data_IF_937442224688
#
_entry.id   IF_937442224688
#
_cell.length_a   1.000
_cell.length_b   1.000
_cell.length_c   1.000
_cell.angle_alpha   90.00
_cell.angle_beta   90.00
_cell.angle_gamma   90.00
#
_symmetry.space_group_name_H-M   'P 1'
#
loop_
_entity.id
_entity.type
_entity.pdbx_description
1 polymer ?
#
# COMPACT_ATOMS: atom_id res chain seq x y z
N UNK A 1 -8.91 5.13 -16.51
CA UNK A 1 -8.69 3.73 -17.37
C UNK A 1 -9.93 2.99 -17.52
N UNK A 2 -9.72 1.95 -18.50
CA UNK A 2 -10.62 1.65 -19.46
C UNK A 2 -11.26 0.32 -18.81
N UNK A 3 -12.78 -0.13 -18.78
CA UNK A 3 -13.29 -1.35 -17.82
C UNK A 3 -13.82 -2.20 -18.81
N UNK A 4 -14.53 -3.52 -19.35
CA UNK A 4 -14.98 -4.14 -19.87
C UNK A 4 -15.85 -4.79 -19.04
N UNK A 5 -17.65 -4.81 -19.76
CA UNK A 5 -18.38 -5.42 -18.84
C UNK A 5 -19.06 -6.25 -19.85
N UNK A 6 -19.73 -7.44 -19.34
CA UNK A 6 -20.77 -8.07 -19.72
C UNK A 6 -21.98 -8.20 -19.04
N UNK A 7 -22.93 -8.65 -19.52
CA UNK A 7 -24.48 -8.57 -18.94
C UNK A 7 -25.72 -8.82 -19.80
N UNK A 8 -26.38 -9.54 -18.87
CA UNK A 8 -27.69 -9.64 -19.84
C UNK A 8 -28.85 -8.23 -19.90
N UNK A 9 -28.18 -7.30 -19.47
CA UNK A 9 -28.96 -6.19 -20.02
C UNK A 9 -27.67 -5.03 -19.90
N UNK A 10 -27.92 -4.09 -20.16
CA UNK A 10 -27.02 -3.29 -20.77
C UNK A 10 -26.66 -2.63 -19.16
N UNK A 11 -27.74 -2.05 -18.23
CA UNK A 11 -27.12 -1.85 -16.81
C UNK A 11 -26.31 -2.84 -15.98
N UNK A 12 -26.27 -3.77 -16.17
CA UNK A 12 -26.04 -5.20 -15.45
C UNK A 12 -24.35 -4.87 -16.55
N UNK A 13 -24.40 -4.79 -17.51
CA UNK A 13 -22.97 -4.56 -18.54
C UNK A 13 -22.36 -3.50 -17.83
N UNK A 14 -23.15 -1.97 -17.52
CA UNK A 14 -21.99 -1.13 -17.71
C UNK A 14 -21.41 -1.15 -16.12
N UNK A 15 -22.69 -1.79 -15.16
CA UNK A 15 -21.74 -2.10 -13.45
C UNK A 15 -20.36 -3.05 -13.23
N UNK A 16 -20.57 -4.05 -14.50
CA UNK A 16 -19.19 -4.70 -14.43
C UNK A 16 -18.13 -4.51 -14.77
N UNK A 17 -18.86 -3.15 -15.80
CA UNK A 17 -17.11 -2.47 -16.44
C UNK A 17 -17.04 -1.71 -15.49
N UNK A 18 -17.61 -1.19 -14.93
CA UNK A 18 -17.16 -0.02 -13.38
C UNK A 18 -16.54 -1.16 -12.35
N UNK A 19 -16.84 -2.63 -12.28
CA UNK A 19 -16.16 -3.24 -11.20
C UNK A 19 -14.40 -3.40 -12.12
N UNK A 20 -14.44 -3.93 -13.39
CA UNK A 20 -13.11 -3.82 -14.04
C UNK A 20 -12.80 -2.91 -14.23
N UNK A 21 -13.09 -1.73 -14.55
CA UNK A 21 -12.03 -0.55 -14.11
C UNK A 21 -11.63 -0.50 -12.88
N UNK A 22 -12.19 -0.71 -11.82
CA UNK A 22 -11.96 -0.17 -10.72
C UNK A 22 -10.70 -1.55 -10.51
N UNK A 23 -10.94 -3.06 -10.70
CA UNK A 23 -9.97 -3.97 -11.03
C UNK A 23 -8.63 -3.27 -11.56
N UNK A 24 -8.66 -2.87 -12.38
CA UNK A 24 -7.55 -2.32 -13.45
C UNK A 24 -6.96 -1.27 -12.67
N UNK A 25 -7.54 -0.58 -12.26
CA UNK A 25 -6.79 0.99 -11.57
C UNK A 25 -6.26 0.39 -10.20
N UNK A 26 -6.52 -0.70 -9.78
CA UNK A 26 -6.40 -1.25 -8.67
C UNK A 26 -5.19 -2.38 -8.86
N UNK A 27 -5.02 -3.01 -10.10
CA UNK A 27 -4.40 -4.12 -10.88
C UNK A 27 -2.72 -4.15 -10.58
N UNK A 28 -2.24 -2.97 -10.49
CA UNK A 28 -0.81 -2.49 -9.83
C UNK A 28 -0.73 -3.23 -8.58
N UNK A 29 -1.83 -3.50 -7.39
CA UNK A 29 -1.60 -3.93 -6.44
C UNK A 29 -1.79 -5.58 -6.05
N UNK A 30 -2.50 -5.94 -7.12
CA UNK A 30 -3.26 -7.48 -6.85
C UNK A 30 -2.13 -8.22 -7.94
N UNK A 31 -1.42 -9.17 -7.29
CA UNK A 31 -0.57 -10.36 -7.99
C UNK A 31 -1.95 -11.50 -8.66
N UNK A 32 -1.02 -11.55 -10.01
CA UNK A 32 -2.00 -12.69 -10.84
C UNK A 32 -2.15 -13.76 -9.98
N UNK A 33 -1.35 -14.54 -8.89
CA UNK A 33 -2.01 -15.82 -8.15
C UNK A 33 -3.09 -15.69 -7.48
N UNK A 34 -4.16 -14.27 -7.34
CA UNK A 34 -4.68 -13.94 -6.17
C UNK A 34 -6.36 -13.90 -7.07
N UNK A 35 -6.68 -14.37 -8.46
CA UNK A 35 -7.41 -14.05 -9.39
C UNK A 35 -9.09 -14.10 -8.31
N UNK A 36 -9.00 -15.08 -8.07
CA UNK A 36 -10.73 -15.51 -6.83
C UNK A 36 -10.77 -14.66 -5.65
N UNK A 37 -9.74 -14.44 -5.18
CA UNK A 37 -9.75 -13.64 -3.98
C UNK A 37 -10.01 -12.46 -4.63
N UNK A 38 -9.05 -11.63 -5.56
CA UNK A 38 -9.14 -10.43 -6.06
C UNK A 38 -10.88 -10.47 -6.38
N UNK A 39 -11.61 -11.23 -6.97
CA UNK A 39 -12.92 -10.87 -7.48
C UNK A 39 -14.06 -10.99 -5.77
N UNK A 40 -13.64 -11.72 -5.22
CA UNK A 40 -14.21 -11.13 -3.44
C UNK A 40 -13.79 -10.04 -2.86
N UNK A 41 -12.57 -9.76 -3.17
CA UNK A 41 -12.14 -8.31 -2.88
C UNK A 41 -12.65 -7.02 -3.20
N UNK A 42 -12.74 -7.14 -4.61
CA UNK A 42 -13.26 -6.31 -5.57
C UNK A 42 -14.53 -5.64 -4.80
N UNK A 43 -15.71 -7.45 -5.20
CA UNK A 43 -17.11 -6.97 -4.37
C UNK A 43 -17.30 -6.25 -3.02
N UNK A 44 -16.38 -6.70 -2.44
CA UNK A 44 -16.29 -5.76 -1.21
C UNK A 44 -15.72 -4.68 -0.72
N UNK A 45 -14.84 -4.30 -1.43
CA UNK A 45 -14.32 -3.25 -1.70
C UNK A 45 -15.13 -2.06 -2.60
N UNK A 46 -15.97 -3.06 -3.54
CA UNK A 46 -16.91 -1.69 -4.47
C UNK A 46 -18.69 -1.88 -4.00
N UNK A 47 -18.46 -2.37 -3.13
CA UNK A 47 -19.99 -2.57 -1.85
C UNK A 47 -19.45 -1.93 -1.00
N UNK A 48 -18.84 -1.05 -0.40
CA UNK A 48 -18.59 -0.29 0.64
C UNK A 48 -18.11 0.89 -0.02
N UNK A 49 -17.24 1.28 -1.12
CA UNK A 49 -16.92 2.29 -1.71
C UNK A 49 -17.94 2.42 -2.93
N UNK A 50 -18.92 2.91 -3.21
CA UNK A 50 -20.02 3.55 -4.27
C UNK A 50 -19.06 4.63 -5.35
N UNK A 51 -17.84 5.38 -4.78
CA UNK A 51 -16.87 6.13 -4.96
C UNK A 51 -15.77 5.84 -5.71
N UNK A 52 -15.48 4.78 -5.82
CA UNK A 52 -14.26 4.72 -6.41
C UNK A 52 -14.28 5.41 -8.55
N UNK A 53 -15.55 4.86 -8.75
CA UNK A 53 -15.00 5.60 -9.73
C UNK A 53 -15.96 7.13 -10.04
N UNK A 54 -15.39 8.04 -9.84
CA UNK A 54 -15.89 9.42 -9.70
C UNK A 54 -16.81 9.43 -11.16
N UNK A 55 -16.08 9.12 -12.23
CA UNK A 55 -16.86 9.62 -13.20
C UNK A 55 -16.55 8.22 -14.75
N UNK A 56 -17.68 8.19 -15.43
CA UNK A 56 -17.35 7.22 -16.46
C UNK A 56 -18.45 8.04 -17.94
N UNK A 57 -17.77 7.12 -18.82
CA UNK A 57 -18.55 7.41 -20.19
C UNK A 57 -17.68 6.25 -20.96
N UNK A 58 -19.50 5.71 -21.74
CA UNK A 58 -19.47 4.77 -22.50
C UNK A 58 -18.84 4.89 -23.96
N UNK A 59 -17.57 4.15 -23.64
CA UNK A 59 -16.80 4.61 -24.93
C UNK A 59 -17.43 3.28 -26.12
N UNK A 60 -17.69 2.31 -25.95
CA UNK A 60 -18.33 1.14 -26.91
C UNK A 60 -19.96 0.10 -26.18
N UNK A 61 -20.82 -0.10 -27.26
CA UNK A 61 -21.65 -0.97 -26.72
C UNK A 61 -22.38 -1.75 -27.57
N UNK A 62 -22.19 -2.70 -27.40
CA UNK A 62 -22.69 -3.80 -28.72
C UNK A 62 -23.46 -5.25 -27.56
N UNK A 63 -24.57 -5.64 -28.39
CA UNK A 63 -25.37 -6.29 -28.16
C UNK A 63 -25.12 -8.06 -29.15
N UNK A 64 -24.64 -8.63 -28.31
CA UNK A 64 -24.12 -10.25 -28.86
C UNK A 64 -25.26 -10.78 -29.55
N UNK A 65 -24.84 -11.50 -30.53
CA UNK A 65 -25.39 -12.84 -30.91
C UNK A 65 -26.42 -13.94 -29.45
N UNK A 66 -25.75 -13.64 -28.93
CA UNK A 66 -26.35 -14.77 -27.37
C UNK A 66 -27.20 -13.81 -26.70
N UNK A 67 -27.50 -12.33 -27.24
CA UNK A 67 -28.46 -11.69 -26.25
C UNK A 67 -27.72 -10.93 -25.51
N UNK A 68 -26.63 -11.31 -25.17
CA UNK A 68 -25.88 -10.51 -24.07
C UNK A 68 -25.30 -8.91 -24.72
N UNK A 69 -25.06 -8.35 -23.44
CA UNK A 69 -24.34 -6.83 -23.64
C UNK A 69 -22.89 -6.67 -23.37
N UNK A 70 -22.09 -6.04 -24.28
CA UNK A 70 -20.46 -5.77 -24.19
C UNK A 70 -20.73 -4.33 -23.91
N UNK A 71 -20.75 -3.83 -23.23
CA UNK A 71 -20.05 -2.22 -22.50
C UNK A 71 -18.44 -1.84 -22.34
N UNK A 72 -17.89 -1.10 -23.27
CA UNK A 72 -16.74 -0.72 -22.83
C UNK A 72 -16.94 0.52 -21.83
N UNK A 73 -16.04 1.11 -20.96
CA UNK A 73 -15.89 2.52 -19.95
C UNK A 73 -15.29 2.68 -20.50
N UNK A 74 -14.65 4.76 -20.46
CA UNK A 74 -13.48 5.07 -19.67
C UNK A 74 -13.80 5.69 -18.05
N UNK A 75 -13.62 5.14 -17.59
CA UNK A 75 -13.64 6.01 -16.14
C UNK A 75 -12.40 6.39 -15.23
N UNK A 76 -12.63 7.33 -14.35
CA UNK A 76 -11.83 7.97 -13.71
C UNK A 76 -11.84 7.74 -12.58
N UNK A 77 -10.98 6.60 -11.90
CA UNK A 77 -11.05 5.87 -11.08
C UNK A 77 -9.81 6.47 -9.53
N UNK A 78 -10.83 6.74 -9.16
CA UNK A 78 -9.71 7.66 -7.51
C UNK A 78 -9.46 6.71 -7.03
N UNK A 79 -7.90 6.46 -6.69
CA UNK A 79 -7.71 5.89 -5.68
C UNK A 79 -8.25 6.55 -4.02
N UNK A 80 -9.03 5.73 -3.67
CA UNK A 80 -8.99 6.54 -2.71
C UNK A 80 -8.57 5.09 -1.46
N UNK A 81 -7.49 5.01 -1.61
CA UNK A 81 -6.85 4.08 -0.81
C UNK A 81 -6.27 4.74 0.91
N UNK A 82 -7.08 5.58 1.23
CA UNK A 82 -6.77 6.50 1.99
C UNK A 82 -8.04 5.95 2.41
N UNK A 83 -9.69 5.85 2.00
CA UNK A 83 -10.84 5.16 2.70
C UNK A 83 -10.02 3.70 2.90
N UNK A 84 -9.63 2.95 2.39
CA UNK A 84 -9.68 1.57 2.21
C UNK A 84 -8.67 1.45 3.62
N UNK A 85 -7.60 2.35 3.67
CA UNK A 85 -7.08 2.43 4.96
C UNK A 85 -7.46 3.04 6.24
N UNK A 86 -8.80 3.42 6.16
CA UNK A 86 -9.10 4.35 7.04
C UNK A 86 -10.33 3.29 7.72
N UNK A 87 -11.44 2.03 6.64
CA UNK A 87 -11.94 1.08 6.89
C UNK A 87 -11.12 -0.22 7.38
N UNK A 88 -11.60 -0.06 8.91
CA UNK A 88 -10.93 -1.27 9.04
C UNK A 88 -10.82 -2.97 8.42
N UNK A 89 -12.23 -2.92 8.20
CA UNK A 89 -13.18 -3.71 7.51
C UNK A 89 -12.26 -4.44 6.55
N UNK A 90 -12.33 -3.30 5.63
CA UNK A 90 -11.54 -3.44 4.03
C UNK A 90 -10.00 -3.78 4.24
N UNK A 91 -9.03 -3.33 4.92
CA UNK A 91 -7.78 -3.04 4.91
C UNK A 91 -7.81 -4.92 5.45
N UNK A 92 -8.49 -5.40 6.49
CA UNK A 92 -8.10 -6.54 7.00
C UNK A 92 -8.56 -7.51 5.75
N UNK A 93 -9.82 -7.48 5.36
CA UNK A 93 -9.71 -8.01 3.76
C UNK A 93 -8.33 -8.39 2.86
N UNK A 94 -7.81 -6.83 2.82
CA UNK A 94 -7.00 -6.54 1.71
C UNK A 94 -6.01 -7.53 2.39
N UNK A 95 -5.34 -6.97 3.56
CA UNK A 95 -4.35 -7.91 3.52
C UNK A 95 -4.43 -9.72 3.94
N UNK A 96 -5.33 -10.05 4.24
CA UNK A 96 -6.01 -11.65 4.31
C UNK A 96 -5.88 -12.11 2.41
N UNK A 97 -6.26 -11.47 1.66
CA UNK A 97 -6.20 -11.91 0.49
C UNK A 97 -4.61 -11.20 0.17
N UNK A 98 -4.03 -10.79 0.51
CA UNK A 98 -2.27 -10.64 0.33
C UNK A 98 -1.64 -12.07 1.15
N UNK A 99 -2.13 -12.60 1.70
CA UNK A 99 -2.09 -13.88 2.77
C UNK A 99 -0.79 -13.13 3.88
N UNK A 100 -1.46 -11.79 4.12
CA UNK A 100 -1.05 -11.15 5.79
C UNK A 100 0.79 -10.60 5.33
N UNK A 101 1.10 -9.94 4.23
CA UNK A 101 2.52 -9.86 3.92
C UNK A 101 3.58 -9.75 5.41
N UNK A 102 4.49 -10.51 5.78
CA UNK A 102 5.44 -9.96 7.10
C UNK A 102 5.83 -9.12 6.49
N UNK A 103 6.48 -7.56 6.92
CA UNK A 103 7.09 -6.25 6.91
C UNK A 103 8.11 -6.21 7.99
N UNK A 104 9.39 -5.62 7.80
CA UNK A 104 10.08 -5.26 8.23
C UNK A 104 10.25 -3.21 8.15
N UNK A 105 10.78 -3.40 9.11
CA UNK A 105 11.21 -1.43 9.35
C UNK A 105 12.72 -1.32 9.37
N UNK A 106 13.33 -0.78 8.17
CA UNK A 106 14.69 -0.57 8.39
C UNK A 106 14.67 0.98 8.47
N UNK A 107 14.96 1.86 9.60
CA UNK A 107 15.03 3.26 9.80
C UNK A 107 16.16 3.70 10.56
N UNK A 108 16.94 4.36 9.10
CA UNK A 108 17.94 5.14 10.15
C UNK A 108 17.59 6.53 10.52
N UNK A 109 17.09 7.04 11.65
CA UNK A 109 17.36 8.16 12.17
C UNK A 109 18.28 8.97 12.72
N UNK A 110 17.84 10.27 12.52
CA UNK A 110 19.19 11.51 12.76
C UNK A 110 18.71 12.83 13.40
N UNK A 111 19.16 12.73 14.87
CA UNK A 111 18.31 14.00 15.15
C UNK A 111 19.64 14.98 15.17
N UNK A 112 19.30 16.28 14.33
CA UNK A 112 20.72 16.85 14.08
C UNK A 112 20.76 18.57 15.12
N UNK A 113 19.71 18.59 16.44
CA UNK A 113 19.10 18.99 17.43
C UNK A 113 20.59 18.67 18.37
N UNK A 114 20.43 17.58 18.50
CA UNK A 114 21.23 17.19 20.08
C UNK A 114 22.41 16.10 19.47
N UNK A 115 22.25 15.96 18.15
CA UNK A 115 22.89 14.57 17.11
C UNK A 115 22.82 13.19 18.45
N UNK A 116 21.91 13.04 18.83
CA UNK A 116 21.57 11.82 19.32
C UNK A 116 20.56 11.21 18.33
N UNK A 117 21.28 9.56 18.63
CA UNK A 117 20.61 8.80 17.27
C UNK A 117 19.26 8.70 18.16
N UNK A 118 18.12 8.69 17.56
CA UNK A 118 16.48 8.23 17.98
C UNK A 118 16.04 7.49 17.41
N UNK A 119 14.93 6.90 17.83
CA UNK A 119 14.10 5.55 16.64
C UNK A 119 12.98 5.88 17.22
N UNK A 120 12.08 7.07 16.86
CA UNK A 120 11.05 7.74 17.25
C UNK A 120 10.18 7.26 15.78
N UNK A 121 10.75 7.29 15.21
CA UNK A 121 9.93 7.58 13.18
C UNK A 121 10.03 5.62 13.36
N UNK A 122 10.75 4.90 13.60
CA UNK A 122 10.71 3.15 13.70
C UNK A 122 9.62 3.11 14.42
N UNK A 123 9.30 2.97 15.66
CA UNK A 123 8.63 3.37 16.96
C UNK A 123 7.35 3.33 16.49
N UNK A 124 7.42 4.46 15.49
CA UNK A 124 5.97 5.37 15.07
C UNK A 124 5.69 4.47 14.39
N UNK A 125 6.29 4.14 12.96
CA UNK A 125 6.20 3.49 12.24
C UNK A 125 5.41 1.81 12.46
N UNK A 126 6.14 1.24 13.16
CA UNK A 126 5.64 0.13 13.84
C UNK A 126 4.27 -0.02 14.53
N UNK A 127 4.03 1.05 15.39
CA UNK A 127 2.98 0.81 16.40
C UNK A 127 1.81 1.14 14.86
N UNK A 128 1.89 2.14 14.01
CA UNK A 128 0.52 2.52 13.38
C UNK A 128 0.22 1.13 12.28
N UNK A 129 1.32 0.66 11.49
CA UNK A 129 1.10 -0.88 11.31
C UNK A 129 0.21 -1.86 11.76
N UNK A 130 1.36 -2.31 13.17
CA UNK A 130 0.72 -2.76 14.01
C UNK A 130 -0.61 -2.45 14.50
N UNK A 131 -1.48 -1.22 14.39
CA UNK A 131 -2.88 -1.00 15.51
C UNK A 131 -3.70 -1.28 13.66
N UNK A 132 -3.15 -1.19 12.72
CA UNK A 132 -4.04 -1.50 11.08
C UNK A 132 -3.91 -3.13 11.05
N UNK A 133 -3.19 -3.69 12.05
CA UNK A 133 -3.33 -5.43 11.96
C UNK A 133 -2.53 -6.12 10.97
N UNK A 134 -1.27 -5.00 10.21
CA UNK A 134 -0.03 -5.62 9.63
C UNK A 134 0.48 -7.04 10.34
N UNK A 135 0.88 -7.68 9.81
CA UNK A 135 2.11 -8.32 9.98
C UNK A 135 3.74 -7.55 9.86
N UNK A 136 4.45 -7.58 11.64
CA UNK A 136 5.34 -7.00 11.02
C UNK A 136 6.59 -7.10 12.07
N UNK A 137 7.17 -7.98 11.62
CA UNK A 137 8.69 -8.65 12.51
C UNK A 137 8.92 -7.36 13.62
N UNK A 138 9.27 -8.35 15.10
CA UNK A 138 9.87 -7.44 15.96
C UNK A 138 10.70 -6.89 16.24
N UNK A 139 11.03 -5.54 16.63
CA UNK A 139 11.83 -4.83 16.87
C UNK A 139 13.56 -5.30 17.14
N UNK A 140 12.80 -6.07 18.35
CA UNK A 140 14.51 -6.39 19.02
C UNK A 140 14.89 -7.91 17.58
N UNK A 141 14.42 -8.38 17.43
CA UNK A 141 15.23 -9.24 15.95
C UNK A 141 16.13 -8.04 15.17
N UNK A 142 15.07 -7.00 14.67
CA UNK A 142 15.72 -5.93 13.81
C UNK A 142 17.27 -5.56 14.78
N UNK A 143 17.12 -5.36 15.87
CA UNK A 143 18.09 -4.77 16.75
C UNK A 143 18.96 -5.49 16.35
N UNK A 144 19.14 -6.76 16.81
CA UNK A 144 20.18 -7.42 16.90
C UNK A 144 20.88 -7.49 15.99
N UNK A 145 20.64 -7.04 14.25
CA UNK A 145 21.42 -7.25 13.19
C UNK A 145 21.60 -5.78 13.18
N UNK A 146 21.87 -4.53 13.69
CA UNK A 146 22.51 -3.16 14.09
C UNK A 146 23.88 -3.56 14.27
N UNK A 147 24.33 -2.97 13.55
CA UNK A 147 25.85 -3.00 13.65
C UNK A 147 26.68 -4.24 12.05
N UNK A 148 25.77 -5.28 12.04
CA UNK A 148 26.23 -6.01 10.94
C UNK A 148 26.44 -5.63 9.38
N UNK A 149 27.26 -5.55 8.42
CA UNK A 149 27.36 -5.52 7.09
C UNK A 149 26.37 -5.69 6.19
N UNK A 150 25.54 -6.37 6.53
CA UNK A 150 24.48 -6.64 5.75
C UNK A 150 23.27 -5.56 5.92
N UNK A 151 23.00 -4.91 7.45
CA UNK A 151 22.03 -4.26 8.15
C UNK A 151 22.70 -2.44 7.42
N UNK A 152 23.53 -2.61 7.55
CA UNK A 152 24.72 -0.99 7.13
C UNK A 152 24.16 -1.14 5.42
N UNK A 153 24.68 -1.85 4.89
CA UNK A 153 24.41 -1.95 3.38
C UNK A 153 23.01 -1.76 3.16
N UNK A 154 22.11 -2.79 3.49
CA UNK A 154 20.65 -2.38 3.25
C UNK A 154 20.48 -1.00 3.45
N UNK A 155 20.21 -0.01 4.52
CA UNK A 155 20.29 1.14 4.98
C UNK A 155 20.65 2.07 3.57
N UNK A 156 21.93 1.77 3.77
CA UNK A 156 22.54 2.62 2.03
C UNK A 156 21.73 2.27 0.44
N UNK A 157 20.74 1.43 1.04
CA UNK A 157 19.73 1.01 -0.28
C UNK A 157 20.58 0.17 -1.22
N UNK A 158 21.32 -1.18 -0.66
CA UNK A 158 21.51 -2.42 -1.28
C UNK A 158 20.69 -3.34 -1.01
N UNK A 159 20.16 -3.80 -2.56
CA UNK A 159 18.90 -4.65 -2.11
C UNK A 159 19.47 -6.37 -2.11
N UNK A 160 20.57 -6.19 -2.13
CA UNK A 160 20.91 -7.87 -2.31
C UNK A 160 20.83 -7.81 -0.70
N UNK A 161 21.51 -7.05 -0.06
CA UNK A 161 21.77 -6.91 1.35
C UNK A 161 20.26 -6.93 1.95
N UNK A 162 19.46 -6.23 1.55
CA UNK A 162 18.37 -5.80 1.86
C UNK A 162 16.96 -7.38 1.81
N UNK A 163 17.10 -8.64 0.83
CA UNK A 163 16.87 -9.01 0.59
C UNK A 163 17.45 -10.33 1.25
N UNK A 164 18.78 -10.25 1.77
CA UNK A 164 19.43 -11.35 3.29
C UNK A 164 18.63 -11.31 4.13
N UNK A 165 18.27 -10.07 4.45
CA UNK A 165 17.72 -9.27 5.80
C UNK A 165 16.13 -10.16 5.89
N UNK A 166 15.55 -9.94 4.96
CA UNK A 166 14.37 -10.30 4.38
C UNK A 166 13.97 -12.16 4.81
N UNK A 167 15.19 -12.18 4.66
CA UNK A 167 15.23 -13.99 4.19
C UNK A 167 15.37 -14.42 5.99
N UNK A 168 16.49 -13.70 6.48
CA UNK A 168 16.92 -14.22 7.56
C UNK A 168 15.73 -13.74 8.82
N UNK A 169 14.97 -13.04 8.47
CA UNK A 169 13.58 -12.88 9.40
C UNK A 169 12.48 -13.31 9.03
N UNK A 170 12.20 -13.62 8.01
CA UNK A 170 11.10 -14.61 7.33
C UNK A 170 10.26 -12.88 6.60
N UNK A 171 10.65 -11.98 6.09
CA UNK A 171 9.88 -11.55 5.74
C UNK A 171 9.75 -11.04 4.55
N UNK A 172 8.65 -10.46 4.14
CA UNK A 172 8.51 -10.18 2.44
C UNK A 172 8.71 -8.96 1.85
N UNK A 173 8.42 -8.21 2.59
CA UNK A 173 8.40 -6.72 1.85
C UNK A 173 9.53 -5.93 3.26
N UNK A 174 10.59 -4.88 2.90
CA UNK A 174 10.99 -4.26 3.44
C UNK A 174 10.85 -2.92 3.02
N UNK A 175 10.94 -2.27 4.03
CA UNK A 175 10.61 -0.98 4.28
C UNK A 175 11.70 -0.31 4.68
N UNK A 176 13.33 0.36 3.80
CA UNK A 176 14.13 1.21 3.96
C UNK A 176 13.92 2.64 4.40
N UNK A 177 14.05 3.32 5.49
CA UNK A 177 14.37 4.75 5.53
C UNK A 177 15.04 5.78 5.97
N UNK A 178 15.29 6.81 6.00
CA UNK A 178 15.72 7.60 6.37
C UNK A 178 15.14 8.70 6.93
N UNK A 179 15.19 9.14 8.90
CA UNK A 179 14.26 10.16 9.30
C UNK A 179 15.30 11.31 9.83
N UNK A 180 15.50 12.54 9.12
CA UNK A 180 16.37 13.39 10.04
C UNK A 180 15.14 14.46 10.63
N UNK A 181 15.89 14.75 11.78
CA UNK A 181 15.48 16.20 12.33
C UNK A 181 15.86 17.06 12.65
N UNK A 182 15.65 18.17 12.13
CA UNK A 182 16.46 19.47 12.42
C UNK A 182 15.82 20.75 12.96
N UNK A 183 16.32 21.47 13.50
CA UNK A 183 15.83 22.81 14.51
C UNK A 183 15.70 23.48 13.10
N UNK A 184 14.35 24.15 13.21
CA UNK A 184 13.48 24.76 12.12
C UNK A 184 13.82 26.01 12.46
N UNK A 185 14.25 26.37 13.66
CA UNK A 185 14.48 28.22 14.07
C UNK A 185 14.17 28.31 15.86
N UNK A 186 14.29 29.10 16.29
CA UNK A 186 13.87 30.11 17.43
C UNK A 186 12.88 30.82 16.69
N UNK A 187 11.94 30.91 17.46
CA UNK A 187 11.20 32.05 17.73
C UNK A 187 10.05 32.50 18.60
N UNK A 188 10.77 33.73 19.71
CA UNK A 188 10.38 34.26 20.97
C UNK A 188 11.11 32.78 21.63
N UNK A 189 10.04 32.22 22.59
CA UNK A 189 10.16 31.13 23.30
C UNK A 189 9.70 29.97 22.87
N UNK A 190 9.31 29.66 21.38
CA UNK A 190 9.28 28.53 20.59
C UNK A 190 10.41 28.31 19.56
N UNK A 191 10.59 26.43 19.36
CA UNK A 191 11.30 26.32 19.28
C UNK A 191 10.55 25.45 17.85
N UNK A 192 10.73 25.72 16.88
CA UNK A 192 10.25 24.98 15.91
C UNK A 192 11.05 23.71 15.01
N UNK A 193 10.42 22.60 15.02
CA UNK A 193 11.35 21.29 14.54
C UNK A 193 11.10 21.40 13.03
N UNK A 194 11.78 20.52 12.25
CA UNK A 194 11.49 20.17 10.62
C UNK A 194 12.04 18.64 10.77
N UNK A 195 11.26 17.75 10.67
CA UNK A 195 11.32 16.14 9.86
C UNK A 195 11.62 16.34 8.51
N UNK A 196 12.36 15.33 7.96
CA UNK A 196 12.48 14.76 7.15
C UNK A 196 12.41 13.26 6.98
N UNK A 197 11.73 12.73 6.22
CA UNK A 197 11.54 11.23 6.17
C UNK A 197 11.73 10.84 4.40
N UNK A 198 12.33 9.88 4.30
CA UNK A 198 12.70 9.38 2.92
C UNK A 198 12.77 7.49 2.77
N UNK A 199 11.83 6.70 2.40
CA UNK A 199 11.76 5.59 2.16
C UNK A 199 11.88 4.81 0.67
N UNK A 200 11.84 3.66 0.72
CA UNK A 200 12.10 2.50 -0.58
C UNK A 200 11.70 1.73 0.20
N UNK A 201 10.67 0.69 -0.65
CA UNK A 201 10.33 -0.36 -0.37
C UNK A 201 10.79 -1.27 -1.18
N UNK A 202 11.07 -2.55 -0.89
CA UNK A 202 12.00 -3.55 -1.59
C UNK A 202 10.49 -4.85 -1.25
N UNK A 203 10.69 -5.91 -2.17
CA UNK A 203 10.10 -6.61 -1.60
C UNK A 203 10.92 -7.75 -2.82
#
# INVERSE_FOLDING_TARGET
VEGIGYGLTKDAAIEQAKRDAVEVGLGAYISSETVVTATTLTDNIYSKAQGFVKTFEVVSETKGPDGNWEVTISAEVTAMLDEVMQDEAALQTLLNSMNRPRIIFLVRETNLIDNVPTDFAETTLLSEFYKKGFDVVDRQMVQALKGQGDYEEALSGNVAAASKIAAQLGADIIVIGTAKVSSGGKFYNMTSGQADINGKIVR
#
